data_IF_894758970739
#
_entry.id   IF_894758970739
#
_cell.length_a   1.000
_cell.length_b   1.000
_cell.length_c   1.000
_cell.angle_alpha   90.00
_cell.angle_beta   90.00
_cell.angle_gamma   90.00
#
_symmetry.space_group_name_H-M   'P 1'
#
loop_
_entity.id
_entity.type
_entity.pdbx_description
1 polymer ?
#
# COMPACT_ATOMS: atom_id res chain seq x y z
N UNK A 1 -9.37 35.60 60.90
CA UNK A 1 -7.82 34.84 61.71
C UNK A 1 -8.58 33.27 61.45
N UNK A 2 -7.40 31.99 60.97
CA UNK A 2 -7.89 31.01 60.02
C UNK A 2 -7.88 31.10 58.94
N UNK A 3 -7.03 31.14 58.14
CA UNK A 3 -6.14 29.93 57.70
C UNK A 3 -5.40 29.58 56.90
N UNK A 4 -4.22 29.52 55.95
CA UNK A 4 -3.63 29.17 54.85
C UNK A 4 -3.35 27.84 54.52
N UNK A 5 -4.42 26.77 53.83
CA UNK A 5 -4.73 25.73 53.27
C UNK A 5 -2.99 25.08 52.04
N UNK A 6 -2.47 24.80 52.56
CA UNK A 6 -1.38 24.27 52.06
C UNK A 6 -1.67 23.08 51.42
N UNK A 7 -1.32 23.46 50.16
CA UNK A 7 -1.21 22.38 49.35
C UNK A 7 -0.05 21.32 48.72
N UNK A 8 -0.09 20.69 49.66
CA UNK A 8 1.19 19.71 49.55
C UNK A 8 1.18 19.17 47.98
N UNK A 9 2.52 19.75 47.45
CA UNK A 9 3.16 18.87 45.96
C UNK A 9 3.58 17.40 46.90
N UNK A 10 2.80 16.49 46.20
CA UNK A 10 3.29 15.05 46.22
C UNK A 10 4.42 15.19 45.69
N UNK A 11 5.88 15.21 45.90
CA UNK A 11 7.16 14.20 45.11
C UNK A 11 6.80 12.65 44.90
N UNK A 12 7.16 12.74 43.70
CA UNK A 12 7.08 11.31 43.23
C UNK A 12 8.61 10.59 43.33
N UNK A 13 8.34 9.60 44.20
CA UNK A 13 9.61 9.14 44.37
C UNK A 13 10.71 8.50 43.13
N UNK A 14 11.71 9.25 42.79
CA UNK A 14 12.68 8.54 41.23
C UNK A 14 12.77 6.68 42.09
N UNK A 15 12.58 5.89 40.39
CA UNK A 15 13.37 4.47 40.11
C UNK A 15 14.54 4.77 40.15
N UNK A 16 15.47 3.87 41.38
CA UNK A 16 17.00 3.92 41.05
C UNK A 16 17.22 3.25 39.90
N UNK A 17 18.36 3.62 39.42
CA UNK A 17 19.52 2.72 38.47
C UNK A 17 19.72 1.07 38.51
N UNK A 18 19.43 0.55 37.58
CA UNK A 18 19.89 -0.55 37.43
C UNK A 18 20.47 -0.50 36.20
N UNK A 19 21.81 -0.92 36.19
CA UNK A 19 22.50 -0.90 35.10
C UNK A 19 22.96 -2.47 34.74
N UNK A 20 22.93 -2.36 33.30
CA UNK A 20 23.78 -3.78 32.58
C UNK A 20 24.30 -3.54 31.34
N UNK A 21 24.58 -3.66 30.21
CA UNK A 21 26.06 -3.54 30.10
C UNK A 21 26.10 -2.80 28.76
N UNK A 22 27.37 -1.97 28.76
CA UNK A 22 27.92 -1.39 27.58
C UNK A 22 28.12 -2.48 26.52
N UNK A 23 27.90 -1.71 25.02
CA UNK A 23 27.77 -2.59 23.57
C UNK A 23 29.65 -2.07 23.26
N UNK A 24 30.12 -3.00 22.47
CA UNK A 24 31.45 -3.02 22.37
C UNK A 24 31.44 -2.08 20.92
N UNK A 25 32.58 -0.91 21.19
CA UNK A 25 33.01 -0.08 19.99
C UNK A 25 33.30 -1.17 18.64
N UNK A 26 32.46 -0.32 17.54
CA UNK A 26 33.03 -1.48 16.30
C UNK A 26 32.91 -0.20 15.30
N UNK A 27 34.39 0.16 15.13
CA UNK A 27 34.72 1.47 13.95
C UNK A 27 33.89 1.07 12.91
N UNK A 28 33.66 2.33 12.47
CA UNK A 28 32.94 2.56 10.82
C UNK A 28 34.42 2.38 9.61
N UNK A 29 34.08 1.17 9.05
CA UNK A 29 34.71 0.98 7.80
C UNK A 29 33.82 1.02 6.74
N UNK A 30 34.02 2.38 6.14
CA UNK A 30 33.08 2.75 4.85
C UNK A 30 33.51 1.95 3.75
N UNK A 31 32.80 1.06 3.49
CA UNK A 31 32.73 0.40 2.10
C UNK A 31 31.35 0.65 0.87
N UNK A 32 32.03 1.44 0.29
CA UNK A 32 31.18 1.48 -1.04
C UNK A 32 30.37 0.72 -1.48
N UNK A 33 29.23 0.12 -1.63
CA UNK A 33 28.33 -1.10 -2.46
C UNK A 33 27.42 -0.04 -3.46
N UNK A 34 27.94 -0.08 -4.63
CA UNK A 34 27.28 -0.03 -5.68
C UNK A 34 26.27 -1.16 -6.28
N UNK A 35 25.15 -0.97 -6.27
CA UNK A 35 24.09 -1.92 -6.77
C UNK A 35 24.53 -2.87 -7.75
N UNK A 36 23.20 -3.52 -7.63
CA UNK A 36 22.07 -4.34 -7.65
C UNK A 36 22.10 -5.60 -7.22
N UNK A 37 21.52 -6.59 -6.53
CA UNK A 37 20.94 -7.93 -6.72
C UNK A 37 21.36 -9.44 -6.65
N UNK A 38 21.60 -9.91 -5.95
CA UNK A 38 22.29 -11.36 -5.56
C UNK A 38 20.89 -12.40 -5.87
N UNK A 39 20.96 -12.66 -6.62
CA UNK A 39 19.28 -13.50 -6.50
C UNK A 39 19.84 -14.74 -5.95
N UNK A 40 19.74 -15.45 -5.09
CA UNK A 40 20.32 -16.64 -4.39
C UNK A 40 19.24 -17.69 -4.94
N UNK A 41 18.88 -18.68 -5.82
CA UNK A 41 18.33 -19.96 -6.37
C UNK A 41 19.05 -20.64 -5.51
N UNK A 42 18.43 -21.24 -4.10
CA UNK A 42 18.19 -22.40 -3.85
C UNK A 42 17.42 -23.46 -4.24
N UNK A 43 18.29 -24.35 -5.15
CA UNK A 43 17.89 -25.52 -5.90
C UNK A 43 18.97 -26.30 -6.88
N UNK A 44 18.74 -27.47 -6.58
CA UNK A 44 19.24 -28.35 -7.50
C UNK A 44 19.67 -28.12 -9.01
N UNK A 45 20.80 -27.87 -9.38
CA UNK A 45 21.24 -27.97 -10.38
C UNK A 45 20.10 -28.13 -11.89
N UNK A 46 19.63 -29.02 -11.83
CA UNK A 46 18.62 -29.79 -12.64
C UNK A 46 17.35 -28.82 -12.28
N UNK A 47 17.24 -28.48 -11.50
CA UNK A 47 16.20 -27.25 -11.72
C UNK A 47 16.24 -25.41 -11.92
N UNK A 48 17.37 -25.60 -12.29
CA UNK A 48 18.11 -23.85 -12.73
C UNK A 48 18.16 -24.01 -14.36
N UNK A 49 18.60 -25.38 -14.70
CA UNK A 49 18.96 -25.50 -15.70
C UNK A 49 17.39 -25.61 -16.53
N UNK A 50 16.57 -26.03 -15.93
CA UNK A 50 14.77 -26.35 -17.09
C UNK A 50 14.79 -24.54 -16.86
N UNK A 51 14.85 -23.28 -15.98
CA UNK A 51 14.36 -22.38 -16.14
C UNK A 51 15.10 -21.77 -16.57
N UNK A 52 16.34 -21.62 -16.73
CA UNK A 52 17.26 -21.01 -18.02
C UNK A 52 17.12 -21.46 -19.41
N UNK A 53 16.70 -22.84 -19.70
CA UNK A 53 16.06 -23.31 -20.97
C UNK A 53 14.51 -22.51 -21.56
N UNK A 54 13.83 -22.31 -20.32
CA UNK A 54 12.49 -21.32 -20.23
C UNK A 54 13.10 -19.84 -20.55
N UNK A 55 14.07 -19.41 -20.53
CA UNK A 55 14.17 -18.28 -20.78
C UNK A 55 14.76 -17.49 -22.39
N UNK A 56 14.46 -18.43 -23.19
CA UNK A 56 14.13 -18.23 -24.84
C UNK A 56 13.33 -17.70 -24.48
N UNK A 57 12.39 -16.80 -24.17
CA UNK A 57 11.40 -15.81 -24.84
C UNK A 57 11.88 -15.48 -26.06
N UNK A 58 10.57 -16.06 -26.86
CA UNK A 58 10.63 -15.60 -28.28
C UNK A 58 11.13 -14.13 -28.27
N UNK A 59 11.62 -13.95 -28.85
CA UNK A 59 12.25 -12.37 -29.56
C UNK A 59 11.52 -12.43 -31.05
N UNK A 60 10.68 -11.82 -31.60
CA UNK A 60 10.32 -11.76 -32.77
C UNK A 60 11.68 -11.40 -33.95
N UNK A 61 12.02 -11.91 -34.76
CA UNK A 61 13.35 -11.99 -35.60
C UNK A 61 13.11 -10.13 -36.23
N UNK A 62 13.45 -9.17 -36.10
CA UNK A 62 13.42 -8.01 -36.13
C UNK A 62 14.53 -6.98 -35.63
N UNK A 63 15.83 -7.60 -35.60
CA UNK A 63 17.16 -6.50 -35.71
C UNK A 63 17.64 -7.19 -36.77
N UNK A 64 17.90 -6.44 -38.03
CA UNK A 64 18.48 -6.28 -39.31
C UNK A 64 19.61 -5.63 -38.58
N UNK A 65 21.05 -6.01 -38.93
CA UNK A 65 22.20 -5.44 -39.32
C UNK A 65 22.94 -5.52 -38.07
N UNK A 66 23.52 -6.56 -37.64
CA UNK A 66 25.05 -6.78 -36.67
C UNK A 66 25.81 -7.13 -38.11
N UNK A 67 26.60 -6.02 -38.52
CA UNK A 67 27.75 -6.55 -39.47
C UNK A 67 28.42 -7.34 -39.01
N UNK A 68 28.95 -8.31 -39.17
CA UNK A 68 30.18 -9.45 -38.87
C UNK A 68 30.20 -10.88 -39.38
N UNK A 69 30.90 -10.14 -40.60
CA UNK A 69 31.78 -11.38 -41.29
C UNK A 69 33.48 -11.32 -41.17
N UNK A 70 33.41 -12.12 -40.13
CA UNK A 70 34.73 -12.79 -40.48
C UNK A 70 34.81 -14.60 -40.85
N UNK A 71 35.38 -14.76 -41.60
CA UNK A 71 36.35 -16.35 -41.75
C UNK A 71 35.05 -17.13 -42.93
N UNK A 72 35.63 -17.24 -44.24
CA UNK A 72 35.16 -18.46 -44.63
C UNK A 72 35.25 -19.70 -44.32
N UNK A 73 34.52 -20.99 -44.43
CA UNK A 73 34.67 -22.23 -45.04
C UNK A 73 33.43 -22.35 -45.54
N UNK A 74 33.97 -22.76 -46.74
CA UNK A 74 33.44 -23.82 -48.07
C UNK A 74 32.57 -24.65 -47.59
N UNK A 75 31.82 -25.04 -48.06
CA UNK A 75 30.90 -26.07 -48.48
C UNK A 75 30.20 -25.77 -49.80
N UNK A 76 30.17 -26.43 -50.64
CA UNK A 76 29.65 -26.56 -51.87
C UNK A 76 28.02 -26.90 -51.26
N UNK A 77 27.36 -25.66 -51.26
CA UNK A 77 25.41 -25.80 -50.76
C UNK A 77 25.08 -25.90 -51.95
N UNK A 78 24.38 -27.31 -52.30
CA UNK A 78 24.02 -27.02 -53.51
C UNK A 78 22.52 -26.34 -53.21
N UNK A 79 22.09 -25.32 -53.50
CA UNK A 79 21.48 -24.39 -53.04
C UNK A 79 20.01 -24.86 -53.75
N UNK A 80 19.01 -25.58 -53.43
CA UNK A 80 17.94 -25.71 -54.20
C UNK A 80 16.98 -24.40 -54.45
N UNK A 81 16.90 -23.95 -55.26
CA UNK A 81 16.35 -22.47 -55.41
C UNK A 81 14.91 -22.63 -54.50
N UNK A 82 15.36 -21.83 -53.88
CA UNK A 82 13.68 -21.32 -52.76
C UNK A 82 13.30 -20.36 -53.18
N UNK A 83 12.14 -20.94 -53.94
CA UNK A 83 10.55 -20.38 -54.98
C UNK A 83 10.85 -19.02 -53.69
N UNK A 84 10.85 -17.85 -54.33
CA UNK A 84 10.82 -16.63 -53.96
C UNK A 84 9.16 -16.62 -53.22
N UNK A 85 8.96 -16.90 -52.51
CA UNK A 85 7.79 -16.59 -51.24
C UNK A 85 7.55 -15.00 -51.71
N UNK A 86 7.27 -14.36 -52.61
CA UNK A 86 6.79 -12.56 -52.72
C UNK A 86 5.66 -12.62 -52.16
N UNK A 87 5.67 -12.80 -51.06
CA UNK A 87 4.25 -12.46 -49.94
C UNK A 87 5.06 -11.58 -49.26
N UNK A 88 5.38 -10.32 -48.85
CA UNK A 88 6.38 -9.58 -47.77
C UNK A 88 5.39 -10.10 -46.92
N UNK A 89 6.12 -10.01 -45.59
CA UNK A 89 5.90 -10.57 -44.68
C UNK A 89 4.57 -9.60 -43.91
N UNK A 90 3.35 -9.79 -43.30
CA UNK A 90 2.31 -9.70 -42.96
C UNK A 90 2.75 -8.68 -41.63
N UNK A 91 3.43 -7.22 -42.03
CA UNK A 91 3.54 -6.53 -40.46
C UNK A 91 2.30 -6.03 -39.95
N UNK A 92 1.72 -6.74 -39.25
CA UNK A 92 0.82 -6.67 -38.23
C UNK A 92 0.67 -4.64 -37.87
N UNK A 93 0.01 -3.69 -38.02
CA UNK A 93 0.18 -2.53 -37.78
C UNK A 93 0.71 -2.67 -36.46
N UNK A 94 1.60 -1.52 -36.01
CA UNK A 94 1.98 -1.45 -34.62
C UNK A 94 0.74 -0.60 -34.28
N UNK A 95 0.75 -1.56 -32.96
CA UNK A 95 -0.69 -0.87 -32.46
C UNK A 95 -0.23 0.79 -31.56
N UNK A 96 -0.82 1.35 -32.60
CA UNK A 96 -0.27 3.22 -32.16
C UNK A 96 -1.69 3.67 -30.36
N UNK A 97 -0.42 3.86 -29.59
CA UNK A 97 -0.97 3.85 -27.98
C UNK A 97 -1.57 5.48 -28.58
N UNK A 98 -2.34 5.63 -28.13
CA UNK A 98 -3.34 6.78 -28.15
C UNK A 98 -2.15 7.61 -26.95
N UNK A 99 -1.77 8.99 -27.06
CA UNK A 99 -0.49 9.33 -26.64
C UNK A 99 -1.22 10.43 -25.00
N UNK A 100 -2.10 10.09 -25.02
CA UNK A 100 -3.07 10.50 -23.56
C UNK A 100 -4.46 9.87 -23.79
N UNK A 101 -5.25 9.05 -23.32
CA UNK A 101 -6.03 8.80 -23.44
C UNK A 101 -7.58 9.22 -22.80
N UNK A 102 -6.40 9.75 -21.70
CA UNK A 102 -7.57 10.04 -20.41
C UNK A 102 -7.85 11.42 -20.41
N UNK A 103 -6.95 12.60 -21.55
CA UNK A 103 -6.71 13.61 -21.11
C UNK A 103 -8.03 14.10 -20.48
N UNK A 104 -8.37 14.65 -21.49
CA UNK A 104 -10.15 15.29 -20.73
C UNK A 104 -10.40 15.03 -19.44
N UNK A 105 -10.63 13.46 -19.01
CA UNK A 105 -11.08 13.06 -17.97
C UNK A 105 -9.88 13.62 -16.86
N UNK A 106 -8.91 13.80 -16.70
CA UNK A 106 -7.85 13.79 -16.01
C UNK A 106 -8.15 15.92 -15.66
N UNK A 107 -8.56 15.93 -16.51
CA UNK A 107 -8.65 18.04 -16.90
C UNK A 107 -9.85 17.63 -16.45
N UNK A 108 -10.66 17.37 -16.26
CA UNK A 108 -12.11 17.83 -15.64
C UNK A 108 -11.91 17.14 -14.20
N UNK A 109 -11.21 16.12 -13.80
CA UNK A 109 -10.95 16.02 -12.33
C UNK A 109 -10.00 17.08 -11.83
N UNK A 110 -9.42 17.89 -12.86
CA UNK A 110 -8.41 18.49 -11.85
C UNK A 110 -9.40 19.78 -11.16
N UNK A 111 -9.79 20.16 -12.43
CA UNK A 111 -10.88 21.55 -12.35
C UNK A 111 -11.76 21.53 -11.15
N UNK A 112 -11.77 20.03 -10.57
CA UNK A 112 -12.86 19.62 -9.86
C UNK A 112 -12.05 19.66 -8.37
N UNK A 113 -10.94 19.93 -8.54
CA UNK A 113 -9.80 20.10 -6.91
C UNK A 113 -10.86 20.40 -5.79
N UNK A 114 -11.26 21.83 -5.65
CA UNK A 114 -11.79 22.35 -4.98
C UNK A 114 -13.10 21.65 -4.17
N UNK A 115 -13.41 20.65 -4.93
CA UNK A 115 -14.50 19.80 -3.93
C UNK A 115 -14.28 18.62 -3.49
N UNK A 116 -12.89 17.98 -4.17
CA UNK A 116 -12.08 17.22 -3.28
C UNK A 116 -11.41 17.76 -1.89
N UNK A 117 -11.15 18.28 -1.94
CA UNK A 117 -10.52 19.13 -0.39
C UNK A 117 -11.35 19.64 0.43
N UNK A 118 -12.85 20.27 -0.33
CA UNK A 118 -14.04 20.02 0.70
C UNK A 118 -14.41 18.64 1.25
N UNK A 119 -14.16 17.56 0.52
CA UNK A 119 -14.73 15.90 1.00
C UNK A 119 -13.81 15.84 1.74
N UNK A 120 -12.37 15.80 1.17
CA UNK A 120 -11.33 15.78 2.30
C UNK A 120 -11.54 16.21 3.65
N UNK A 121 -11.33 17.39 3.83
CA UNK A 121 -11.77 18.32 5.20
C UNK A 121 -12.72 18.03 5.83
N UNK A 122 -13.89 17.09 5.62
CA UNK A 122 -14.62 17.15 5.78
C UNK A 122 -14.55 15.69 6.84
N UNK A 123 -13.72 14.21 6.20
CA UNK A 123 -13.25 13.48 6.50
C UNK A 123 -12.16 13.61 7.48
N UNK A 124 -11.28 14.49 7.19
CA UNK A 124 -9.83 14.64 8.42
C UNK A 124 -10.43 15.07 9.49
N UNK A 125 -11.76 15.98 9.72
CA UNK A 125 -12.35 16.45 11.04
C UNK A 125 -12.30 15.11 12.04
N UNK A 126 -12.70 13.89 11.32
CA UNK A 126 -13.89 12.94 12.24
C UNK A 126 -13.04 11.64 11.86
N UNK A 127 -11.56 11.93 11.56
CA UNK A 127 -10.79 10.13 11.24
C UNK A 127 -9.41 10.75 11.70
N UNK A 128 -8.10 9.76 12.19
CA UNK A 128 -7.11 10.09 11.69
C UNK A 128 -6.19 10.22 11.36
N UNK A 129 -6.63 10.18 9.78
CA UNK A 129 -5.89 10.37 9.07
C UNK A 129 -5.40 11.52 8.44
N UNK A 130 -4.45 11.81 7.92
CA UNK A 130 -3.94 13.88 7.48
C UNK A 130 -4.82 13.98 6.47
N UNK A 131 -4.98 14.94 6.30
CA UNK A 131 -6.10 15.49 4.70
C UNK A 131 -5.28 15.28 3.85
N UNK A 132 -3.96 15.68 3.67
CA UNK A 132 -3.29 15.48 2.04
C UNK A 132 -3.60 13.85 1.75
N UNK A 133 -3.82 13.32 2.25
CA UNK A 133 -3.62 11.58 2.33
C UNK A 133 -5.43 11.46 1.78
N UNK A 134 -6.17 11.74 2.39
CA UNK A 134 -7.62 11.48 2.05
C UNK A 134 -7.73 12.73 0.73
N UNK A 135 -7.25 13.81 0.62
CA UNK A 135 -7.07 14.85 -0.61
C UNK A 135 -6.94 13.62 -1.68
N UNK A 136 -5.89 13.14 -1.43
CA UNK A 136 -5.24 12.01 -2.88
C UNK A 136 -6.24 11.00 -3.46
N UNK A 137 -6.92 10.47 -1.98
CA UNK A 137 -7.83 9.39 -2.43
C UNK A 137 -8.87 10.29 -3.30
N UNK A 138 -9.42 11.42 -2.72
CA UNK A 138 -10.55 11.83 -2.81
C UNK A 138 -10.56 12.21 -4.28
N UNK A 139 -9.32 12.50 -4.77
CA UNK A 139 -8.98 12.72 -6.26
C UNK A 139 -8.75 11.46 -7.15
N UNK A 140 -8.12 10.54 -6.47
CA UNK A 140 -8.45 9.31 -7.09
C UNK A 140 -10.10 8.67 -7.66
N UNK A 141 -10.68 9.05 -6.79
CA UNK A 141 -12.41 8.94 -7.10
C UNK A 141 -12.63 10.23 -8.14
N UNK A 142 -12.45 11.02 -8.28
CA UNK A 142 -12.98 12.37 -9.10
C UNK A 142 -11.90 11.76 -10.31
N UNK A 143 -11.07 10.90 -10.35
CA UNK A 143 -10.63 10.73 -11.68
C UNK A 143 -11.69 9.20 -12.29
N UNK A 144 -11.77 8.17 -11.79
CA UNK A 144 -12.54 7.44 -11.83
C UNK A 144 -14.06 7.74 -12.00
N UNK A 145 -14.31 8.94 -11.51
CA UNK A 145 -15.93 9.33 -12.26
C UNK A 145 -15.82 9.91 -13.43
N UNK A 146 -14.56 10.65 -13.28
CA UNK A 146 -14.65 11.81 -15.14
C UNK A 146 -14.85 10.78 -16.16
N UNK A 147 -13.66 9.44 -15.64
CA UNK A 147 -13.81 8.48 -16.77
C UNK A 147 -15.05 8.24 -17.08
N UNK A 148 -15.75 8.27 -16.34
CA UNK A 148 -17.45 7.49 -16.73
C UNK A 148 -18.02 8.61 -16.52
N UNK A 149 -17.81 9.73 -16.87
CA UNK A 149 -19.15 10.35 -16.66
C UNK A 149 -19.66 10.79 -17.95
N UNK A 150 -20.89 11.35 -18.25
CA UNK A 150 -21.78 11.44 -19.32
C UNK A 150 -22.07 12.56 -19.27
N UNK A 151 -22.35 13.82 -20.06
CA UNK A 151 -22.56 15.02 -19.77
C UNK A 151 -23.80 15.22 -19.68
N UNK A 152 -24.67 14.24 -20.57
CA UNK A 152 -26.18 14.27 -21.18
C UNK A 152 -26.80 14.10 -19.82
N UNK A 153 -26.63 13.51 -18.88
CA UNK A 153 -27.05 13.03 -17.54
C UNK A 153 -27.39 14.41 -16.23
N UNK A 154 -26.52 15.38 -16.89
CA UNK A 154 -26.40 16.32 -15.77
C UNK A 154 -24.89 16.63 -15.28
N UNK A 155 -24.88 17.18 -14.05
CA UNK A 155 -23.50 18.31 -13.99
C UNK A 155 -22.60 17.05 -13.11
N UNK A 156 -21.29 17.41 -13.29
CA UNK A 156 -19.83 16.47 -12.88
C UNK A 156 -20.12 16.54 -11.26
N UNK A 157 -20.13 17.99 -10.20
CA UNK A 157 -20.40 17.86 -9.03
C UNK A 157 -21.11 17.00 -8.41
N UNK A 158 -22.07 16.62 -8.69
CA UNK A 158 -22.46 15.74 -7.49
C UNK A 158 -22.47 14.25 -7.85
N UNK A 159 -22.46 13.91 -9.13
CA UNK A 159 -21.75 12.88 -9.61
C UNK A 159 -20.38 12.65 -9.12
N UNK A 160 -19.05 13.33 -9.16
CA UNK A 160 -18.30 13.31 -8.84
C UNK A 160 -18.33 13.17 -6.89
N UNK A 161 -18.95 13.62 -6.37
CA UNK A 161 -19.08 13.52 -4.73
C UNK A 161 -19.18 12.55 -4.31
N UNK A 162 -20.72 11.70 -5.10
CA UNK A 162 -20.64 10.15 -4.29
C UNK A 162 -19.57 9.53 -4.93
N UNK A 163 -18.99 9.67 -6.02
CA UNK A 163 -17.63 8.57 -5.81
C UNK A 163 -16.42 8.80 -5.12
N UNK A 164 -16.00 10.21 -4.84
CA UNK A 164 -15.03 10.80 -4.12
C UNK A 164 -15.82 10.17 -2.78
N UNK A 165 -16.55 10.38 -2.45
CA UNK A 165 -16.82 9.79 -0.68
C UNK A 165 -17.00 8.27 -0.22
N UNK A 166 -17.03 6.90 -1.66
CA UNK A 166 -16.89 6.29 -2.04
C UNK A 166 -15.48 5.90 -1.85
N UNK A 167 -14.64 6.56 -2.60
CA UNK A 167 -13.44 5.99 -2.43
C UNK A 167 -12.72 5.98 -0.99
N UNK A 168 -12.74 7.38 -0.47
CA UNK A 168 -12.32 7.74 0.97
C UNK A 168 -12.65 6.78 2.29
N UNK A 169 -14.31 6.09 1.91
CA UNK A 169 -15.02 5.00 2.80
C UNK A 169 -14.44 3.82 2.80
N UNK A 170 -14.04 3.55 1.43
CA UNK A 170 -13.36 2.36 0.76
C UNK A 170 -11.98 2.30 1.69
N UNK A 171 -11.56 3.21 1.26
CA UNK A 171 -10.11 3.74 2.14
C UNK A 171 -10.30 3.12 3.70
N UNK A 172 -11.11 3.74 4.48
CA UNK A 172 -11.10 4.35 5.95
C UNK A 172 -11.68 2.52 6.33
N UNK A 173 -11.78 2.22 4.86
CA UNK A 173 -12.72 0.33 5.57
C UNK A 173 -11.36 -0.45 5.94
N UNK A 174 -10.63 -0.57 4.57
CA UNK A 174 -9.48 -1.44 4.15
C UNK A 174 -8.03 -0.72 5.14
N UNK A 175 -7.99 0.45 5.76
CA UNK A 175 -6.88 1.32 6.27
C UNK A 175 -6.90 2.06 7.47
N UNK A 176 -8.28 1.95 7.70
CA UNK A 176 -9.16 2.75 8.83
C UNK A 176 -8.67 2.27 10.67
N UNK A 177 -7.45 1.60 10.16
CA UNK A 177 -7.08 0.32 11.57
C UNK A 177 -5.79 0.27 11.25
N UNK A 178 -4.83 0.95 11.96
CA UNK A 178 -3.05 0.40 12.07
C UNK A 178 -2.99 -1.04 12.35
N UNK A 179 -3.60 -1.86 12.99
CA UNK A 179 -3.68 -2.79 13.40
C UNK A 179 -4.66 -3.74 12.66
N UNK A 180 -5.06 -4.87 11.82
CA UNK A 180 -6.46 -5.76 11.62
C UNK A 180 -6.32 -6.16 12.83
N UNK A 181 -7.48 -6.02 13.72
CA UNK A 181 -8.41 -6.46 14.40
C UNK A 181 -9.41 -6.97 13.80
N UNK A 182 -9.56 -8.71 14.52
CA UNK A 182 -11.16 -9.11 13.66
C UNK A 182 -11.89 -8.45 14.05
N UNK A 183 -12.87 -7.86 12.97
CA UNK A 183 -14.54 -7.59 13.45
C UNK A 183 -15.13 -7.94 14.82
N UNK A 184 -15.21 -9.40 14.97
CA UNK A 184 -15.44 -10.39 15.91
C UNK A 184 -15.27 -9.70 17.52
N UNK A 185 -13.58 -9.32 17.44
CA UNK A 185 -13.33 -8.61 19.10
C UNK A 185 -13.50 -7.79 19.04
N UNK A 186 -13.79 -6.50 17.88
CA UNK A 186 -14.08 -5.19 17.95
C UNK A 186 -15.44 -5.33 18.51
N UNK A 187 -16.48 -6.15 17.99
CA UNK A 187 -17.67 -6.39 18.65
C UNK A 187 -17.49 -6.77 20.16
N UNK A 188 -17.19 -7.59 20.27
CA UNK A 188 -16.79 -8.13 21.57
C UNK A 188 -16.76 -6.73 22.88
N UNK A 189 -15.64 -6.48 21.79
CA UNK A 189 -14.40 -5.24 22.87
C UNK A 189 -15.62 -4.14 22.90
N UNK A 190 -16.39 -3.46 21.98
CA UNK A 190 -17.23 -2.63 22.11
C UNK A 190 -18.52 -2.97 23.17
N UNK A 191 -19.37 -3.97 23.12
CA UNK A 191 -20.39 -4.65 23.93
C UNK A 191 -19.31 -4.37 25.55
N UNK A 192 -18.11 -5.27 25.53
CA UNK A 192 -17.90 -5.31 26.97
C UNK A 192 -17.56 -3.70 27.56
N UNK A 193 -16.99 -3.00 26.36
CA UNK A 193 -17.01 -1.50 27.11
C UNK A 193 -18.41 -0.86 27.47
N UNK A 194 -19.54 -1.43 26.87
CA UNK A 194 -20.90 -0.59 27.33
C UNK A 194 -21.26 -1.21 28.93
N UNK A 195 -21.11 -2.59 28.90
CA UNK A 195 -21.86 -2.87 29.83
C UNK A 195 -20.78 -2.90 31.18
N UNK A 196 -19.63 -2.77 31.15
CA UNK A 196 -18.48 -1.88 32.02
C UNK A 196 -19.11 -0.56 32.57
N UNK A 197 -19.55 0.38 31.44
CA UNK A 197 -19.85 1.63 31.86
C UNK A 197 -21.30 2.04 32.37
N UNK A 198 -22.16 0.81 32.38
CA UNK A 198 -23.15 0.38 33.07
C UNK A 198 -23.21 -0.36 34.19
N UNK A 199 -21.65 -0.51 35.25
CA UNK A 199 -21.60 -1.10 36.95
C UNK A 199 -22.44 -2.38 36.68
N UNK A 200 -21.59 -2.94 35.75
CA UNK A 200 -21.81 -4.58 35.75
C UNK A 200 -20.60 -4.98 35.90
N UNK A 201 -20.28 -6.08 37.03
CA UNK A 201 -19.01 -6.42 37.56
C UNK A 201 -18.47 -7.31 35.74
N UNK A 202 -17.26 -7.47 36.12
CA UNK A 202 -15.97 -8.50 34.99
C UNK A 202 -16.75 -9.61 34.57
N UNK A 203 -17.26 -10.38 36.05
CA UNK A 203 -17.29 -11.71 35.93
C UNK A 203 -18.54 -12.01 35.32
N UNK A 204 -19.77 -10.92 35.75
CA UNK A 204 -21.02 -10.87 35.19
C UNK A 204 -21.02 -10.89 33.02
N UNK A 205 -20.22 -9.54 33.00
CA UNK A 205 -19.78 -9.62 31.42
C UNK A 205 -19.12 -10.72 30.78
N UNK A 206 -17.70 -11.38 31.59
CA UNK A 206 -17.81 -12.66 30.89
C UNK A 206 -18.09 -13.15 30.10
N UNK A 207 -19.36 -14.24 31.44
CA UNK A 207 -20.29 -15.29 31.31
C UNK A 207 -21.32 -14.98 30.24
N UNK A 208 -21.89 -13.49 30.16
CA UNK A 208 -22.69 -12.61 28.91
C UNK A 208 -22.51 -12.73 27.58
N UNK A 209 -20.61 -12.77 27.55
CA UNK A 209 -20.13 -12.51 26.40
C UNK A 209 -19.50 -14.21 26.16
N UNK A 210 -19.86 -14.64 27.18
CA UNK A 210 -19.45 -16.31 26.57
C UNK A 210 -17.83 -16.74 26.57
N UNK A 211 -16.97 -15.65 26.68
CA UNK A 211 -15.09 -15.32 26.48
C UNK A 211 -14.53 -15.56 28.17
N UNK A 212 -13.01 -16.47 28.12
CA UNK A 212 -12.49 -16.20 29.11
C UNK A 212 -12.04 -14.96 29.39
N UNK A 213 -10.96 -15.25 30.60
CA UNK A 213 -10.75 -14.00 31.45
C UNK A 213 -9.29 -13.65 30.79
N UNK A 214 -8.66 -14.81 29.65
CA UNK A 214 -7.25 -14.32 29.32
C UNK A 214 -7.84 -13.66 27.26
N UNK A 215 -9.06 -14.46 26.98
CA UNK A 215 -9.80 -13.74 25.52
C UNK A 215 -9.84 -12.52 25.55
N UNK A 216 -10.73 -11.97 26.57
CA UNK A 216 -11.07 -10.63 27.09
C UNK A 216 -9.86 -9.88 27.23
N UNK A 217 -8.55 -10.53 28.05
CA UNK A 217 -7.29 -9.74 27.92
C UNK A 217 -6.88 -9.44 27.05
N UNK A 218 -6.13 -10.39 25.90
CA UNK A 218 -5.84 -10.31 24.47
C UNK A 218 -6.72 -9.45 23.82
N UNK A 219 -8.14 -9.19 23.73
CA UNK A 219 -8.55 -8.49 22.98
C UNK A 219 -8.61 -6.70 23.46
N UNK A 220 -8.68 -6.83 24.68
CA UNK A 220 -8.14 -5.29 25.11
C UNK A 220 -6.87 -4.72 24.83
N UNK A 221 -5.93 -6.10 24.74
CA UNK A 221 -4.33 -5.32 24.43
C UNK A 221 -4.31 -5.13 22.95
N UNK A 222 -4.98 -6.12 21.84
CA UNK A 222 -5.11 -5.89 20.45
C UNK A 222 -6.41 -4.67 20.29
N UNK A 223 -7.32 -4.24 20.87
CA UNK A 223 -8.03 -3.39 20.44
C UNK A 223 -7.72 -1.59 21.14
N UNK A 224 -6.47 -1.76 22.05
CA UNK A 224 -6.34 -0.28 23.03
C UNK A 224 -5.09 -0.36 22.45
N UNK A 225 -4.23 -0.73 21.45
CA UNK A 225 -2.96 -1.03 20.77
C UNK A 225 -2.98 0.69 20.32
N UNK A 226 -2.89 1.82 20.71
CA UNK A 226 -2.55 2.94 20.46
C UNK A 226 -1.18 3.02 19.85
N UNK A 227 -1.04 3.73 18.55
CA UNK A 227 0.54 4.28 17.88
C UNK A 227 1.05 5.12 18.59
N UNK A 228 2.06 4.91 19.28
CA UNK A 228 3.18 5.79 19.83
C UNK A 228 3.81 6.16 18.66
N UNK A 229 4.68 7.35 18.17
CA UNK A 229 5.09 7.37 16.63
C UNK A 229 6.48 7.03 18.01
N UNK A 230 7.50 6.47 17.35
CA UNK A 230 8.93 6.56 17.78
C UNK A 230 9.61 8.10 17.35
N UNK A 231 9.83 9.31 17.71
CA UNK A 231 10.65 9.95 16.86
C UNK A 231 11.95 8.83 16.96
N UNK A 232 12.95 9.06 15.83
CA UNK A 232 13.92 8.87 16.22
C UNK A 232 15.09 10.11 15.70
N UNK A 233 15.58 10.51 17.07
CA UNK A 233 16.70 11.43 17.09
C UNK A 233 18.18 11.06 16.44
#
# INVERSE_FOLDING_TARGET
MSGPMVSAVREHPKPSAVESPRPAVLTPSAVQLVLPLTVVLVGNAAGAERMLRQRRYRRPACHARAQQLEINLHAPVLHLPRTQCQQPPRCRPRRERPVRPHAAADALALEHRDLAEKIAGNFARRTVHPKEDLLQIAMIGLIKAARRYDPSRGPFRPYGRTYANGEITHFLRDNGFLLKVPPTWREIHARGHRMLGSDVSLAAMLKHLRITRQQWQTILEACSARIVSLQID
#
